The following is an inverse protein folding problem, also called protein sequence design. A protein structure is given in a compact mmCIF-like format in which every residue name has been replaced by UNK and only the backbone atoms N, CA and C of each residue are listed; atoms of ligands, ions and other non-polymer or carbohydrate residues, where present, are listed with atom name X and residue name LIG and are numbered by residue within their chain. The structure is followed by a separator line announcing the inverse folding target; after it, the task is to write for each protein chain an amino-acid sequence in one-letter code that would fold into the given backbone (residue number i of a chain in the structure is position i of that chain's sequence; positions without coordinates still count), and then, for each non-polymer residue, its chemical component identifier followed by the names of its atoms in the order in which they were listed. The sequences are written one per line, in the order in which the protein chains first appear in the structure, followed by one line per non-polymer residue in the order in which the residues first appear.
data_IF_747288732808
#
_entry.id   IF_747288732808
#
_cell.length_a   1.000
_cell.length_b   1.000
_cell.length_c   1.000
_cell.angle_alpha   90.00
_cell.angle_beta   90.00
_cell.angle_gamma   90.00
#
_symmetry.space_group_name_H-M   'P 1'
#
loop_
_entity.id
_entity.type
_entity.pdbx_description
1 polymer ?
#
# COMPACT_ATOMS: atom_id res chain seq x y z
N UNK A 1 -40.84 -76.58 26.98
CA UNK A 1 -40.43 -75.90 25.67
C UNK A 1 -40.64 -74.80 25.64
N UNK A 2 -39.39 -73.88 26.32
CA UNK A 2 -39.53 -72.40 26.68
C UNK A 2 -38.68 -72.00 25.14
N UNK A 3 -39.61 -71.08 23.94
CA UNK A 3 -38.66 -71.10 23.05
C UNK A 3 -38.22 -68.70 23.40
N UNK A 4 -37.03 -69.10 23.45
CA UNK A 4 -36.35 -67.62 23.78
C UNK A 4 -36.39 -67.04 22.16
N UNK A 5 -36.71 -65.62 22.28
CA UNK A 5 -36.41 -65.18 20.72
C UNK A 5 -35.21 -63.82 21.40
N UNK A 6 -33.77 -64.23 20.60
CA UNK A 6 -33.23 -63.19 20.89
C UNK A 6 -33.37 -62.22 19.49
N UNK A 7 -33.20 -61.05 20.13
CA UNK A 7 -33.82 -59.55 19.24
C UNK A 7 -32.08 -59.42 19.38
N UNK A 8 -31.56 -59.45 18.37
CA UNK A 8 -30.39 -58.15 17.21
C UNK A 8 -30.68 -56.85 17.10
N UNK A 9 -30.44 -55.96 17.93
CA UNK A 9 -30.60 -54.55 17.93
C UNK A 9 -29.00 -54.52 16.62
N UNK A 10 -30.12 -53.70 15.46
CA UNK A 10 -29.09 -52.93 14.59
C UNK A 10 -28.79 -51.57 14.98
N UNK A 11 -27.23 -51.46 15.38
CA UNK A 11 -26.86 -49.92 15.74
C UNK A 11 -26.36 -49.26 14.28
N UNK A 12 -27.38 -48.34 13.30
CA UNK A 12 -27.35 -47.63 12.96
C UNK A 12 -26.14 -46.64 13.36
N UNK A 13 -25.01 -46.78 13.12
CA UNK A 13 -24.14 -45.73 13.13
C UNK A 13 -24.36 -44.41 11.80
N UNK A 14 -24.82 -43.56 12.05
CA UNK A 14 -24.97 -42.34 11.36
C UNK A 14 -23.39 -41.80 10.95
N UNK A 15 -22.85 -42.22 10.24
CA UNK A 15 -21.92 -41.31 9.97
C UNK A 15 -22.08 -39.73 9.39
N UNK A 16 -22.39 -39.19 10.06
CA UNK A 16 -22.35 -37.84 9.71
C UNK A 16 -21.10 -37.10 8.98
N UNK A 17 -21.63 -37.16 7.39
CA UNK A 17 -20.32 -36.63 6.27
C UNK A 17 -20.19 -34.80 7.21
N UNK A 18 -19.33 -34.94 7.86
CA UNK A 18 -18.85 -33.32 8.19
C UNK A 18 -18.95 -32.64 6.69
N UNK A 19 -19.68 -31.60 6.41
CA UNK A 19 -19.78 -30.84 4.92
C UNK A 19 -18.27 -30.32 5.31
N UNK A 20 -17.54 -30.07 4.13
CA UNK A 20 -16.37 -29.95 4.05
C UNK A 20 -17.14 -28.29 3.91
N UNK A 21 -16.11 -27.44 4.32
CA UNK A 21 -16.42 -25.96 4.32
C UNK A 21 -15.94 -25.46 3.49
N UNK A 22 -16.89 -24.51 2.22
CA UNK A 22 -15.92 -24.06 0.99
C UNK A 22 -14.93 -23.40 1.37
N UNK A 23 -13.43 -23.76 0.07
CA UNK A 23 -12.78 -23.05 -0.02
C UNK A 23 -12.93 -21.23 0.47
N UNK A 24 -11.95 -20.76 1.31
CA UNK A 24 -11.66 -19.13 1.57
C UNK A 24 -10.85 -18.54 -0.31
N UNK A 25 -11.41 -17.81 -0.90
CA UNK A 25 -11.06 -17.70 -2.26
C UNK A 25 -10.51 -16.03 -2.05
N UNK A 26 -9.58 -15.75 -2.18
CA UNK A 26 -9.26 -14.40 -2.22
C UNK A 26 -8.55 -13.80 -3.79
N UNK A 27 -9.08 -13.31 -4.55
CA UNK A 27 -8.32 -12.89 -5.21
C UNK A 27 -7.20 -11.61 -5.60
N UNK A 28 -6.29 -12.11 -6.10
CA UNK A 28 -5.60 -10.81 -6.06
C UNK A 28 -5.09 -10.18 -7.21
N UNK A 29 -5.69 -8.97 -7.91
CA UNK A 29 -5.50 -8.10 -8.91
C UNK A 29 -4.25 -6.94 -8.94
N UNK A 30 -3.28 -7.44 -9.62
CA UNK A 30 -2.02 -6.72 -9.91
C UNK A 30 -1.28 -6.85 -11.16
N UNK A 31 -0.42 -5.68 -10.90
CA UNK A 31 0.02 -5.40 -12.34
C UNK A 31 1.80 -6.33 -12.60
N UNK A 32 1.27 -7.84 -12.87
CA UNK A 32 2.28 -8.60 -12.56
C UNK A 32 3.13 -8.72 -13.47
N UNK A 33 2.87 -7.95 -14.41
CA UNK A 33 3.58 -7.47 -15.63
C UNK A 33 3.23 -5.83 -15.89
N UNK A 34 4.44 -5.46 -16.78
CA UNK A 34 4.31 -3.84 -16.91
C UNK A 34 4.82 -2.86 -16.14
N UNK A 35 4.70 -1.91 -16.12
CA UNK A 35 5.75 -1.11 -15.25
C UNK A 35 5.62 -0.54 -13.83
N UNK A 36 4.49 -1.17 -13.17
CA UNK A 36 4.59 -1.46 -11.79
C UNK A 36 5.05 -3.24 -11.25
N UNK A 37 5.44 -3.86 -12.24
CA UNK A 37 5.75 -5.29 -11.99
C UNK A 37 6.59 -5.78 -10.68
N UNK A 38 7.24 -4.97 -10.74
CA UNK A 38 8.03 -4.86 -9.17
C UNK A 38 7.12 -4.82 -7.95
N UNK A 39 6.63 -4.00 -7.61
CA UNK A 39 5.81 -3.51 -6.76
C UNK A 39 4.27 -4.80 -6.75
N UNK A 40 4.13 -5.27 -7.98
CA UNK A 40 3.28 -6.18 -7.78
C UNK A 40 3.93 -7.38 -6.90
N UNK A 41 4.99 -7.82 -7.07
CA UNK A 41 5.87 -9.06 -6.88
C UNK A 41 6.09 -9.17 -5.59
N UNK A 42 6.38 -8.04 -4.87
CA UNK A 42 6.44 -8.23 -3.75
C UNK A 42 5.14 -8.18 -2.64
N UNK A 43 4.40 -6.90 -2.84
CA UNK A 43 2.76 -7.14 -2.61
C UNK A 43 2.43 -8.58 -2.86
N UNK A 44 2.29 -9.60 -3.69
CA UNK A 44 2.11 -10.86 -3.74
C UNK A 44 2.85 -11.46 -2.62
N UNK A 45 4.53 -11.30 -2.74
CA UNK A 45 4.64 -12.02 -1.99
C UNK A 45 5.06 -11.74 -0.52
N UNK A 46 5.11 -10.64 -0.21
CA UNK A 46 4.03 -10.17 0.79
C UNK A 46 2.64 -10.76 1.84
N UNK A 47 1.40 -10.66 0.66
CA UNK A 47 0.34 -11.53 0.68
C UNK A 47 -0.03 -13.21 1.04
N UNK A 48 0.94 -13.51 0.10
CA UNK A 48 1.17 -15.13 0.43
C UNK A 48 2.38 -15.39 1.92
N UNK A 49 3.07 -14.66 2.36
CA UNK A 49 3.88 -14.71 3.56
C UNK A 49 2.93 -13.86 4.69
N UNK A 50 2.61 -13.12 4.68
CA UNK A 50 1.40 -12.65 5.42
C UNK A 50 0.22 -14.06 5.83
N UNK A 51 -0.22 -13.99 4.96
CA UNK A 51 -1.11 -15.68 4.99
C UNK A 51 -0.99 -16.63 5.89
N UNK A 52 0.48 -17.05 5.33
CA UNK A 52 1.14 -18.00 6.39
C UNK A 52 1.56 -17.76 7.72
N UNK A 53 1.98 -16.22 7.83
CA UNK A 53 2.33 -15.87 9.37
C UNK A 53 0.47 -15.96 9.93
N UNK A 54 -0.22 -15.61 9.40
CA UNK A 54 -1.62 -15.35 10.10
C UNK A 54 -2.34 -16.89 10.47
N UNK A 55 -1.87 -17.80 9.92
CA UNK A 55 -2.77 -19.30 10.01
C UNK A 55 -1.53 -20.20 10.59
N UNK A 56 -0.32 -19.47 10.84
CA UNK A 56 0.27 -20.10 11.36
C UNK A 56 1.09 -21.39 10.49
N UNK A 57 1.14 -21.31 9.23
CA UNK A 57 1.88 -22.09 8.13
C UNK A 57 0.65 -23.47 7.56
N UNK A 58 -0.81 -23.06 8.17
CA UNK A 58 -1.58 -24.28 7.87
C UNK A 58 -2.25 -23.45 6.32
N UNK A 59 -2.18 -22.24 6.36
CA UNK A 59 -2.86 -22.05 5.31
C UNK A 59 -4.59 -22.54 5.38
N UNK A 60 -5.75 -22.56 6.38
CA UNK A 60 -6.76 -22.52 6.43
C UNK A 60 -7.17 -21.49 7.87
N UNK A 61 -8.49 -21.41 7.46
CA UNK A 61 -9.10 -20.53 8.48
C UNK A 61 -10.62 -21.00 8.80
N UNK A 62 -11.11 -21.32 9.71
CA UNK A 62 -11.88 -21.79 10.55
C UNK A 62 -12.82 -22.82 9.39
N UNK A 63 -11.43 -24.38 9.33
CA UNK A 63 -11.98 -25.57 8.61
C UNK A 63 -11.71 -24.95 7.45
N UNK A 64 -11.71 -24.00 6.71
CA UNK A 64 -11.49 -23.86 5.30
C UNK A 64 -10.19 -23.29 4.71
N UNK A 65 -9.80 -24.04 3.50
CA UNK A 65 -8.56 -23.92 2.91
C UNK A 65 -8.47 -22.23 2.26
N UNK A 66 -7.39 -21.90 2.61
CA UNK A 66 -6.98 -20.52 2.18
C UNK A 66 -6.57 -20.42 0.24
N UNK A 67 -7.13 -20.22 -0.99
CA UNK A 67 -6.89 -20.57 -2.11
C UNK A 67 -6.48 -18.87 -2.39
N UNK A 68 -5.64 -18.30 -3.35
CA UNK A 68 -4.92 -17.35 -3.77
C UNK A 68 -5.16 -17.44 -5.33
N UNK A 69 -6.19 -16.31 -6.22
CA UNK A 69 -6.40 -16.27 -7.13
C UNK A 69 -5.43 -15.17 -7.92
N UNK A 70 -4.28 -14.99 -8.65
CA UNK A 70 -3.84 -14.13 -8.86
C UNK A 70 -4.17 -13.92 -10.29
N UNK A 71 -4.45 -12.59 -10.70
CA UNK A 71 -4.97 -12.26 -12.16
C UNK A 71 -4.33 -10.64 -12.05
N UNK A 72 -3.48 -10.97 -13.67
CA UNK A 72 -2.59 -9.99 -14.14
C UNK A 72 -3.73 -8.59 -15.31
N UNK A 73 -3.56 -7.77 -14.29
CA UNK A 73 -3.59 -5.95 -14.73
C UNK A 73 -2.82 -5.34 -15.34
N UNK A 74 -2.11 -5.95 -15.21
CA UNK A 74 -0.81 -4.80 -16.33
C UNK A 74 -1.17 -3.52 -16.22
N UNK A 75 -1.42 -2.88 -14.57
CA UNK A 75 -1.60 -1.70 -14.26
C UNK A 75 -2.53 -0.89 -15.03
N UNK A 76 -3.36 -1.74 -16.39
CA UNK A 76 -4.40 -0.95 -16.84
C UNK A 76 -5.92 -0.76 -16.06
N UNK A 77 -6.55 -0.08 -16.22
CA UNK A 77 -7.51 0.38 -16.15
C UNK A 77 -9.11 -0.66 -16.52
N UNK A 78 -9.07 -0.87 -17.82
CA UNK A 78 -9.80 -1.52 -18.47
C UNK A 78 -9.58 -3.31 -18.17
N UNK A 79 -8.24 -3.87 -17.90
CA UNK A 79 -7.72 -4.97 -17.87
C UNK A 79 -8.30 -5.15 -16.09
N UNK A 80 -7.64 -4.61 -15.33
CA UNK A 80 -8.19 -4.30 -14.00
C UNK A 80 -9.58 -4.95 -14.05
N UNK A 81 -10.43 -4.14 -14.03
CA UNK A 81 -11.84 -4.10 -14.19
C UNK A 81 -12.54 -5.31 -14.93
N UNK A 82 -11.66 -5.91 -15.96
CA UNK A 82 -12.21 -7.16 -16.53
C UNK A 82 -11.82 -8.09 -15.55
N UNK A 83 -10.93 -8.29 -15.13
CA UNK A 83 -10.04 -9.29 -14.30
C UNK A 83 -10.93 -9.24 -12.50
N UNK A 84 -11.19 -8.13 -12.14
CA UNK A 84 -11.75 -7.99 -11.23
C UNK A 84 -13.21 -8.81 -10.80
N UNK A 85 -14.13 -8.57 -12.09
CA UNK A 85 -15.43 -8.95 -12.58
C UNK A 85 -15.04 -10.54 -12.72
N UNK A 86 -14.53 -11.31 -13.34
CA UNK A 86 -14.28 -12.51 -13.90
C UNK A 86 -13.68 -13.09 -12.32
N UNK A 87 -12.92 -12.79 -11.45
CA UNK A 87 -12.40 -13.13 -10.17
C UNK A 87 -14.07 -13.34 -9.03
N UNK A 88 -14.85 -12.35 -9.12
CA UNK A 88 -16.06 -12.43 -8.59
C UNK A 88 -17.50 -13.00 -9.45
N UNK A 89 -16.96 -13.38 -10.68
CA UNK A 89 -18.53 -13.59 -11.17
C UNK A 89 -18.24 -15.47 -11.75
N UNK A 90 -16.92 -15.77 -12.02
CA UNK A 90 -16.22 -16.89 -12.49
C UNK A 90 -15.83 -17.77 -11.41
N UNK A 91 -14.73 -17.11 -10.40
CA UNK A 91 -13.54 -17.98 -9.72
C UNK A 91 -14.42 -17.85 -8.69
N UNK A 92 -15.70 -17.01 -8.22
CA UNK A 92 -16.31 -16.72 -7.23
C UNK A 92 -15.77 -16.67 -5.89
N UNK A 93 -14.78 -15.69 -6.29
CA UNK A 93 -13.61 -14.73 -4.73
C UNK A 93 -14.55 -14.61 -3.87
N UNK A 94 -13.83 -14.63 -2.56
CA UNK A 94 -14.89 -13.93 -1.60
C UNK A 94 -14.67 -12.50 -1.19
N UNK A 95 -13.39 -12.26 -1.62
CA UNK A 95 -12.84 -11.16 -1.41
C UNK A 95 -12.12 -10.72 -2.18
N UNK A 96 -11.18 -9.63 -2.66
CA UNK A 96 -10.20 -9.17 -3.54
C UNK A 96 -8.82 -8.36 -3.05
N UNK A 97 -7.75 -8.12 -3.05
CA UNK A 97 -6.95 -7.24 -3.27
C UNK A 97 -6.33 -7.29 -4.47
N UNK A 98 -6.54 -5.54 -4.66
CA UNK A 98 -5.58 -5.01 -5.40
C UNK A 98 -5.73 -3.38 -5.66
N UNK A 99 -5.26 -2.79 -6.31
CA UNK A 99 -4.20 -3.10 -7.51
C UNK A 99 -3.24 -2.52 -7.22
N UNK A 100 -2.06 -2.28 -7.99
CA UNK A 100 -0.67 -1.47 -8.07
C UNK A 100 -1.36 -0.40 -8.25
N UNK A 101 -2.04 0.05 -9.39
CA UNK A 101 -2.15 1.40 -9.87
C UNK A 101 -3.21 2.06 -9.72
N UNK A 102 -3.37 3.81 -9.22
CA UNK A 102 -4.08 3.93 -8.30
C UNK A 102 -5.29 4.60 -10.03
N UNK A 103 -5.03 4.55 -11.21
CA UNK A 103 -6.03 4.67 -12.71
C UNK A 103 -6.72 3.42 -12.45
N UNK A 104 -6.28 2.29 -12.24
CA UNK A 104 -6.96 0.79 -12.27
C UNK A 104 -7.58 0.48 -10.90
N UNK A 105 -7.37 0.73 -9.54
CA UNK A 105 -8.22 0.90 -8.78
C UNK A 105 -9.04 1.63 -9.23
N UNK A 106 -9.20 2.81 -9.11
CA UNK A 106 -10.49 3.89 -9.37
C UNK A 106 -11.32 2.98 -10.13
N UNK A 107 -11.05 2.53 -11.39
CA UNK A 107 -11.85 1.66 -12.43
C UNK A 107 -12.45 0.70 -11.67
N UNK A 108 -11.77 -0.23 -10.55
CA UNK A 108 -12.31 -1.20 -9.74
C UNK A 108 -13.38 -0.86 -8.77
N UNK A 109 -13.60 0.11 -8.55
CA UNK A 109 -14.71 0.61 -7.54
C UNK A 109 -16.11 0.05 -7.80
N UNK A 110 -16.30 0.49 -9.21
CA UNK A 110 -17.90 -0.03 -9.56
C UNK A 110 -18.10 -1.46 -9.33
N UNK A 111 -16.55 -1.75 -9.78
CA UNK A 111 -17.25 -3.21 -10.06
C UNK A 111 -17.36 -4.14 -8.82
N UNK A 112 -16.34 -3.34 -7.62
CA UNK A 112 -16.73 -4.12 -6.28
C UNK A 112 -18.17 -3.78 -5.95
N UNK A 113 -18.60 -2.84 -6.18
CA UNK A 113 -20.26 -2.19 -5.62
C UNK A 113 -21.16 -3.03 -6.29
N UNK A 114 -21.04 -3.16 -7.81
CA UNK A 114 -21.75 -4.20 -8.36
C UNK A 114 -22.35 -5.57 -8.08
N UNK A 115 -20.60 -6.15 -8.24
CA UNK A 115 -20.90 -7.76 -7.30
C UNK A 115 -21.37 -7.55 -5.93
N UNK A 116 -21.41 -6.66 -4.84
CA UNK A 116 -21.67 -6.53 -3.64
C UNK A 116 -20.49 -7.36 -2.78
N UNK A 117 -19.06 -7.20 -3.32
CA UNK A 117 -18.40 -8.23 -3.14
C UNK A 117 -17.09 -7.08 -2.46
N UNK A 118 -16.29 -7.14 -1.21
CA UNK A 118 -15.31 -6.62 -0.82
C UNK A 118 -13.94 -6.38 -1.60
N UNK A 119 -13.60 -4.93 -1.64
CA UNK A 119 -12.45 -4.56 -2.61
C UNK A 119 -11.50 -4.33 -1.41
N UNK A 120 -10.29 -4.96 -1.19
CA UNK A 120 -9.30 -4.38 -0.08
C UNK A 120 -7.86 -3.99 -1.19
N UNK A 121 -8.24 -2.23 -1.07
CA UNK A 121 -6.75 -1.45 -1.96
C UNK A 121 -5.70 -1.89 -1.49
N UNK A 122 -4.88 -2.32 -2.05
CA UNK A 122 -3.20 -2.20 -1.71
C UNK A 122 -2.42 -2.30 -3.11
N UNK A 123 -1.66 -2.34 -3.37
CA UNK A 123 -0.83 -0.49 -3.07
C UNK A 123 -1.20 0.51 -3.14
N UNK A 124 -2.42 1.27 -3.88
CA UNK A 124 -2.65 1.66 -4.35
C UNK A 124 -3.37 3.23 -3.74
N UNK A 125 -3.00 4.57 -3.81
CA UNK A 125 -2.73 5.66 -3.06
C UNK A 125 -3.57 6.79 -3.51
N UNK A 126 -4.38 6.97 -4.71
CA UNK A 126 -5.26 8.00 -4.71
C UNK A 126 -6.29 8.08 -3.72
N UNK A 127 -6.07 9.47 -3.51
CA UNK A 127 -7.37 10.16 -2.10
C UNK A 127 -8.58 9.59 -2.47
N UNK A 128 -8.51 10.02 -3.91
CA UNK A 128 -10.21 9.84 -4.31
C UNK A 128 -10.76 8.42 -3.95
N UNK A 129 -9.73 7.07 -3.87
CA UNK A 129 -10.41 5.61 -3.78
C UNK A 129 -10.82 5.26 -2.27
N UNK A 130 -10.59 6.11 -1.68
CA UNK A 130 -11.61 6.55 0.21
C UNK A 130 -11.82 7.64 0.09
N UNK A 131 -11.96 8.63 -0.33
CA UNK A 131 -12.30 9.66 -0.95
C UNK A 131 -13.47 9.70 -1.58
N UNK A 132 -13.82 11.22 -2.66
CA UNK A 132 -14.62 10.79 -3.36
C UNK A 132 -15.46 9.99 -4.26
N UNK A 133 -15.12 8.75 -4.05
CA UNK A 133 -15.25 7.93 -5.40
C UNK A 133 -15.69 6.85 -4.58
N UNK A 134 -15.08 6.43 -3.15
CA UNK A 134 -15.49 5.64 -2.21
C UNK A 134 -17.10 5.18 -2.52
N UNK A 135 -17.05 3.80 -2.08
CA UNK A 135 -18.43 3.17 -1.71
C UNK A 135 -18.02 2.08 -0.79
N UNK A 136 -18.90 1.55 0.02
CA UNK A 136 -19.52 0.64 1.14
C UNK A 136 -18.36 -0.61 0.74
N UNK A 137 -17.94 -1.06 0.10
CA UNK A 137 -17.71 -2.26 -0.52
C UNK A 137 -15.89 -2.26 -0.60
N UNK A 138 -15.46 -0.53 -0.22
CA UNK A 138 -13.74 -0.58 -0.63
C UNK A 138 -13.39 -0.21 0.89
N UNK A 139 -12.12 -1.22 1.00
CA UNK A 139 -11.06 -1.00 2.36
C UNK A 139 -10.24 -0.60 1.51
N UNK A 140 -8.94 0.02 2.24
CA UNK A 140 -7.85 0.01 1.63
C UNK A 140 -6.62 -0.16 3.05
N UNK A 141 -5.82 -1.01 2.61
CA UNK A 141 -4.70 -0.96 3.83
C UNK A 141 -3.10 -0.38 3.43
N UNK A 142 -3.68 0.10 2.01
CA UNK A 142 -2.33 0.82 1.60
C UNK A 142 -2.81 2.41 2.74
N UNK A 143 -1.57 2.73 2.56
CA UNK A 143 -1.61 4.09 2.72
C UNK A 143 -2.41 5.19 1.63
N UNK A 144 -2.59 6.20 1.86
CA UNK A 144 -3.13 7.39 1.35
C UNK A 144 -2.31 8.60 0.61
N UNK A 145 -2.61 9.37 -0.61
CA UNK A 145 -1.98 10.46 -1.13
C UNK A 145 -1.66 11.38 0.09
N UNK A 146 -3.08 11.33 0.92
CA UNK A 146 -2.94 12.50 2.25
C UNK A 146 -1.87 12.02 3.32
N UNK A 147 -1.48 10.76 3.38
CA UNK A 147 -0.39 10.11 4.33
C UNK A 147 0.51 10.07 3.78
N UNK A 148 0.84 10.32 2.59
CA UNK A 148 2.35 10.43 2.29
C UNK A 148 2.86 11.86 2.29
N UNK A 149 1.53 12.80 1.46
CA UNK A 149 1.71 13.77 1.04
C UNK A 149 1.99 14.55 2.68
N UNK A 150 0.97 14.40 3.83
CA UNK A 150 1.62 15.15 5.20
C UNK A 150 2.54 15.02 5.89
N UNK A 151 3.04 13.13 5.94
CA UNK A 151 4.33 13.12 6.27
C UNK A 151 5.40 13.65 5.78
N UNK A 152 5.30 13.91 4.43
CA UNK A 152 6.51 14.50 3.88
C UNK A 152 6.40 16.16 3.87
N UNK A 153 5.50 16.35 4.13
CA UNK A 153 5.18 18.02 4.47
C UNK A 153 5.56 18.33 5.86
N UNK A 154 5.52 17.63 6.54
CA UNK A 154 6.18 17.85 7.96
C UNK A 154 7.55 17.30 7.99
N UNK A 155 8.41 16.41 7.35
CA UNK A 155 9.49 16.25 7.24
C UNK A 155 10.36 17.40 6.44
N UNK A 156 9.73 18.23 5.48
CA UNK A 156 10.67 19.16 4.91
C UNK A 156 10.09 20.48 4.70
N UNK A 157 8.63 20.58 5.04
CA UNK A 157 8.27 21.93 5.57
C UNK A 157 8.17 22.37 6.54
N UNK A 158 8.66 24.30 6.43
CA UNK A 158 8.79 24.71 7.41
C UNK A 158 8.67 26.25 7.07
N UNK A 159 8.43 27.20 8.56
CA UNK A 159 8.80 28.68 7.31
C UNK A 159 10.03 29.27 7.11
N UNK A 160 9.91 29.71 5.80
CA UNK A 160 10.93 30.57 5.27
C UNK A 160 11.95 29.40 4.21
N UNK A 161 10.75 27.74 3.73
CA UNK A 161 11.21 26.67 2.53
C UNK A 161 10.39 27.08 1.53
N UNK A 162 11.09 26.84 0.61
CA UNK A 162 10.08 27.28 -0.66
C UNK A 162 9.87 26.00 -1.16
N UNK A 163 9.13 25.37 -1.74
CA UNK A 163 9.31 23.93 -2.91
C UNK A 163 8.52 24.27 -3.93
N UNK A 164 8.87 23.08 -4.83
CA UNK A 164 8.31 23.11 -6.28
C UNK A 164 8.39 21.65 -6.45
N UNK A 165 7.40 21.31 -6.90
CA UNK A 165 6.81 19.85 -7.47
C UNK A 165 7.42 19.07 -8.43
N UNK A 166 7.73 18.09 -8.79
CA UNK A 166 7.62 17.34 -9.93
C UNK A 166 6.42 15.79 -9.88
N UNK A 167 5.64 16.06 -10.68
CA UNK A 167 4.47 14.36 -10.85
C UNK A 167 4.39 13.92 -12.27
N UNK A 168 3.79 12.93 -11.75
CA UNK A 168 3.73 11.75 -12.66
C UNK A 168 2.25 12.46 -13.17
N UNK A 169 2.22 12.54 -14.66
CA UNK A 169 0.70 12.89 -14.49
C UNK A 169 -0.58 12.44 -14.80
N UNK A 170 -1.25 11.53 -14.13
CA UNK A 170 -2.24 10.59 -13.53
C UNK A 170 -2.75 10.84 -11.95
N UNK A 171 -3.57 10.03 -11.75
CA UNK A 171 -4.51 9.92 -10.64
C UNK A 171 -3.65 9.93 -9.14
N UNK A 172 -3.15 9.58 -9.29
CA UNK A 172 -1.91 9.32 -8.26
C UNK A 172 -0.78 10.39 -8.12
N UNK A 173 -0.35 11.47 -9.50
CA UNK A 173 1.02 12.54 -8.73
C UNK A 173 -0.36 13.48 -8.77
N UNK A 174 -1.40 13.71 -9.28
CA UNK A 174 -2.66 14.89 -9.16
C UNK A 174 -2.63 14.59 -8.06
N UNK A 175 -3.48 13.68 -7.47
CA UNK A 175 -4.27 13.49 -5.97
C UNK A 175 -2.62 14.00 -4.77
N UNK A 176 -1.74 13.32 -4.64
CA UNK A 176 -0.43 13.64 -4.10
C UNK A 176 0.16 14.96 -3.94
N UNK A 177 -0.31 15.58 -5.46
CA UNK A 177 0.56 17.28 -5.13
C UNK A 177 -0.70 17.48 -4.62
N UNK A 178 -2.22 17.62 -4.76
CA UNK A 178 -3.16 18.39 -4.49
C UNK A 178 -3.42 18.10 -2.70
N UNK A 179 -2.76 17.17 -2.21
CA UNK A 179 -2.68 16.53 -1.01
C UNK A 179 -1.04 17.20 -0.18
N UNK A 180 -0.59 16.79 -0.98
CA UNK A 180 1.12 17.92 -0.82
C UNK A 180 1.10 19.39 -0.40
N UNK A 181 0.56 19.96 -1.28
CA UNK A 181 -0.11 21.81 -1.38
C UNK A 181 -0.54 21.74 0.12
N UNK A 182 -1.77 21.47 0.15
CA UNK A 182 -3.19 21.35 1.60
C UNK A 182 -2.15 21.20 2.69
N UNK A 183 -1.01 20.16 2.23
CA UNK A 183 -0.22 20.03 4.18
C UNK A 183 0.47 21.27 4.09
N UNK A 184 1.31 21.64 3.12
CA UNK A 184 2.40 22.47 2.94
C UNK A 184 1.67 23.35 3.33
N UNK A 185 1.06 24.09 3.49
CA UNK A 185 0.13 25.50 3.64
C UNK A 185 0.06 25.48 5.01
N UNK A 186 0.27 24.09 5.96
CA UNK A 186 -0.01 23.65 7.25
C UNK A 186 1.21 24.29 8.56
N UNK A 187 2.00 24.29 7.49
CA UNK A 187 3.63 24.28 7.85
C UNK A 187 4.39 25.70 7.75
N UNK A 188 3.72 26.20 7.23
CA UNK A 188 4.65 28.04 6.80
C UNK A 188 5.47 27.57 5.57
N UNK A 189 5.38 27.01 4.90
CA UNK A 189 6.39 26.96 3.52
C UNK A 189 5.58 27.56 2.69
N UNK A 190 6.24 27.71 1.03
CA UNK A 190 5.53 28.23 0.31
C UNK A 190 5.44 26.92 -0.95
N UNK A 191 4.74 27.11 -2.24
CA UNK A 191 4.36 25.92 -2.77
C UNK A 191 5.17 27.03 -3.99
N UNK A 192 5.91 26.91 -4.88
CA UNK A 192 6.37 27.80 -6.08
C UNK A 192 5.73 27.50 -7.33
N UNK A 193 5.80 26.32 -7.48
CA UNK A 193 5.65 25.37 -9.00
C UNK A 193 5.20 24.00 -8.68
N UNK A 194 4.35 24.13 -9.45
CA UNK A 194 3.85 22.09 -9.92
C UNK A 194 4.14 22.02 -11.52
N UNK A 195 4.89 20.98 -11.16
CA UNK A 195 5.20 20.39 -12.76
C UNK A 195 4.41 18.49 -13.16
N UNK A 196 3.90 18.72 -14.00
CA UNK A 196 3.13 17.33 -14.06
C UNK A 196 3.88 17.01 -15.83
N UNK A 197 3.88 15.86 -15.29
CA UNK A 197 4.69 14.67 -17.24
C UNK A 197 4.04 13.67 -16.83
N UNK A 198 3.73 13.14 -18.32
CA UNK A 198 3.33 11.93 -18.77
C UNK A 198 4.46 11.09 -18.10
N UNK A 199 3.97 9.21 -17.48
CA UNK A 199 4.00 8.71 -16.94
C UNK A 199 5.44 7.87 -18.21
N UNK A 200 5.01 8.03 -19.15
CA UNK A 200 6.16 7.49 -19.89
C UNK A 200 7.71 8.82 -20.26
N UNK A 201 7.37 9.60 -19.70
CA UNK A 201 8.79 10.71 -19.90
C UNK A 201 9.89 10.46 -19.18
N UNK A 202 11.01 10.11 -19.97
CA UNK A 202 12.27 9.75 -19.65
C UNK A 202 13.53 10.95 -20.39
N UNK A 203 12.96 12.25 -20.28
CA UNK A 203 14.02 12.92 -20.17
C UNK A 203 13.43 14.18 -19.38
N UNK A 204 13.99 14.77 -18.71
CA UNK A 204 13.10 15.65 -17.81
C UNK A 204 13.88 16.88 -17.77
N UNK A 205 14.79 17.25 -18.27
CA UNK A 205 15.66 18.27 -18.92
C UNK A 205 14.57 19.85 -18.67
N UNK A 206 13.41 19.86 -19.74
CA UNK A 206 12.62 20.93 -19.38
C UNK A 206 11.95 21.22 -18.64
N UNK A 207 11.44 20.10 -17.37
CA UNK A 207 10.44 19.94 -16.59
C UNK A 207 12.10 20.84 -15.23
N UNK A 208 13.08 20.09 -15.49
CA UNK A 208 13.64 20.20 -14.39
C UNK A 208 14.47 21.70 -14.89
N UNK A 209 13.93 22.67 -15.87
CA UNK A 209 14.94 23.82 -15.83
C UNK A 209 13.52 25.03 -15.15
N UNK A 210 12.22 24.42 -15.39
CA UNK A 210 11.00 25.50 -15.46
C UNK A 210 11.06 24.94 -13.88
N UNK A 211 11.24 24.04 -13.19
CA UNK A 211 11.35 24.26 -11.68
C UNK A 211 12.52 24.96 -10.86
N UNK A 212 13.58 25.02 -11.71
CA UNK A 212 15.38 25.00 -11.04
C UNK A 212 14.68 27.35 -11.38
N UNK A 213 14.33 27.85 -12.48
CA UNK A 213 13.80 29.09 -12.53
C UNK A 213 12.61 29.59 -11.56
N UNK A 214 12.14 28.31 -11.40
CA UNK A 214 11.36 28.90 -10.31
C UNK A 214 11.63 29.04 -8.71
N UNK A 215 12.49 28.25 -8.34
CA UNK A 215 13.54 28.28 -7.09
C UNK A 215 14.62 28.88 -7.40
N UNK A 216 15.57 29.23 -7.91
CA UNK A 216 16.54 29.43 -7.99
C UNK A 216 16.57 31.27 -7.06
N UNK A 217 16.08 32.49 -7.24
CA UNK A 217 15.94 33.43 -6.73
C UNK A 217 15.46 33.82 -5.83
N UNK A 218 14.61 32.23 -5.11
CA UNK A 218 14.24 32.48 -3.65
C UNK A 218 14.76 32.41 -2.21
N UNK A 219 14.27 32.99 -1.45
CA UNK A 219 14.95 32.99 -0.02
C UNK A 219 15.39 31.60 0.32
N UNK A 220 16.03 31.56 1.14
CA UNK A 220 16.11 30.36 2.36
C UNK A 220 16.47 28.75 1.44
N UNK A 221 15.79 27.91 2.18
CA UNK A 221 15.95 26.51 2.13
C UNK A 221 14.93 26.39 0.49
N UNK A 222 15.43 26.08 -0.21
CA UNK A 222 14.74 25.40 -1.87
C UNK A 222 14.74 23.79 -1.92
N UNK A 223 13.37 23.50 -2.17
CA UNK A 223 13.06 21.65 -2.36
C UNK A 223 12.37 21.49 -3.66
N UNK A 224 12.97 20.40 -4.73
CA UNK A 224 12.09 19.96 -5.17
C UNK A 224 11.73 18.88 -4.53
N UNK A 225 10.41 18.34 -4.45
CA UNK A 225 9.83 17.23 -4.39
C UNK A 225 9.19 16.52 -5.32
N UNK A 226 9.92 15.09 -5.61
CA UNK A 226 9.62 14.34 -6.37
C UNK A 226 8.29 13.46 -6.22
N UNK A 227 7.39 13.21 -7.10
CA UNK A 227 6.19 12.55 -6.77
C UNK A 227 6.06 11.22 -8.05
N UNK A 228 6.84 9.97 -7.55
CA UNK A 228 7.23 9.09 -8.92
C UNK A 228 6.64 8.02 -8.31
N UNK A 229 5.90 6.92 -9.17
CA UNK A 229 6.23 5.36 -8.80
C UNK A 229 6.46 4.26 -10.56
N UNK A 230 7.19 3.48 -9.87
CA UNK A 230 7.14 2.89 -11.20
C UNK A 230 9.21 3.02 -11.63
N UNK A 231 9.44 2.63 -12.87
CA UNK A 231 10.65 2.72 -13.16
C UNK A 231 10.67 4.34 -13.95
N UNK A 232 12.12 4.45 -14.27
CA UNK A 232 12.06 6.08 -14.69
C UNK A 232 12.40 7.00 -13.66
N UNK A 233 12.47 7.06 -12.42
CA UNK A 233 12.70 7.82 -11.57
C UNK A 233 13.38 9.30 -11.77
N UNK A 234 12.79 10.29 -11.79
CA UNK A 234 13.59 11.63 -12.62
C UNK A 234 14.45 12.05 -11.53
N UNK A 235 14.59 12.00 -9.98
CA UNK A 235 15.48 12.13 -9.07
C UNK A 235 17.20 12.15 -9.38
N UNK A 236 17.23 11.02 -10.01
CA UNK A 236 18.85 11.11 -10.43
C UNK A 236 19.09 12.10 -11.42
N UNK A 237 18.26 12.23 -12.56
CA UNK A 237 18.21 13.34 -13.91
C UNK A 237 18.25 14.56 -13.36
N UNK A 238 17.51 14.70 -12.17
CA UNK A 238 17.57 16.34 -11.44
C UNK A 238 18.67 16.33 -11.09
N UNK A 239 19.52 15.29 -10.33
CA UNK A 239 20.87 15.50 -9.75
C UNK A 239 21.63 15.88 -10.98
N UNK A 240 21.44 15.18 -11.81
CA UNK A 240 22.58 15.34 -13.01
C UNK A 240 22.98 17.22 -13.43
N UNK A 241 21.41 17.33 -13.74
CA UNK A 241 21.37 19.12 -13.96
C UNK A 241 22.12 19.78 -12.75
N UNK A 242 22.87 19.80 -11.65
CA UNK A 242 23.22 19.74 -10.64
C UNK A 242 22.18 21.27 -9.65
N UNK A 243 21.44 21.03 -9.42
CA UNK A 243 20.39 21.84 -8.47
C UNK A 243 21.36 22.66 -7.36
N UNK A 244 22.17 21.84 -6.93
CA UNK A 244 22.74 22.36 -5.80
C UNK A 244 23.28 23.83 -6.45
N UNK A 245 24.02 24.03 -7.39
CA UNK A 245 24.62 25.03 -8.00
C UNK A 245 23.75 26.22 -7.36
N UNK A 246 21.98 25.93 -7.51
CA UNK A 246 21.18 27.27 -7.28
C UNK A 246 20.50 27.05 -5.76
N UNK A 247 21.01 26.23 -4.87
CA UNK A 247 20.86 25.61 -3.35
C UNK A 247 19.73 25.01 -3.40
N UNK A 248 19.45 24.46 -4.39
CA UNK A 248 18.31 23.71 -4.84
C UNK A 248 18.52 21.96 -3.53
N UNK A 249 17.74 21.51 -3.12
CA UNK A 249 17.77 20.36 -2.67
C UNK A 249 16.36 19.50 -3.25
N UNK A 250 17.05 18.43 -3.35
CA UNK A 250 15.70 17.41 -4.11
C UNK A 250 15.41 16.39 -2.56
N UNK A 251 13.97 16.07 -3.28
CA UNK A 251 13.24 15.13 -1.98
C UNK A 251 12.18 14.50 -2.30
N UNK A 252 11.79 13.50 -1.89
CA UNK A 252 10.49 12.34 -2.36
C UNK A 252 10.37 11.18 -0.89
N UNK A 253 9.17 10.62 -1.16
CA UNK A 253 9.13 9.66 -0.35
C UNK A 253 9.83 8.18 0.21
N UNK A 254 9.73 7.70 0.80
CA UNK A 254 10.05 6.40 1.12
C UNK A 254 9.88 5.59 -0.73
N UNK A 255 10.75 4.26 -0.95
CA UNK A 255 10.28 3.60 -2.06
C UNK A 255 11.34 1.91 -2.04
N UNK A 256 10.97 0.96 -2.99
CA UNK A 256 11.49 -0.48 -3.07
C UNK A 256 13.40 -0.08 -2.93
N UNK A 257 13.97 -1.10 -2.48
CA UNK A 257 15.60 -1.02 -2.23
C UNK A 257 16.08 -0.76 -3.65
N UNK A 258 15.79 -1.24 -4.85
CA UNK A 258 16.35 -0.79 -6.30
C UNK A 258 16.11 0.65 -6.65
N UNK A 259 15.05 0.97 -5.58
CA UNK A 259 15.23 2.80 -6.05
C UNK A 259 15.73 3.19 -4.85
N UNK A 260 15.85 2.81 -3.90
CA UNK A 260 17.11 3.25 -2.69
C UNK A 260 18.41 3.12 -3.06
N UNK A 261 18.82 2.35 -3.94
CA UNK A 261 19.96 2.39 -4.74
C UNK A 261 20.40 3.68 -5.21
N UNK A 262 19.55 3.84 -6.03
CA UNK A 262 19.89 5.41 -6.65
C UNK A 262 20.02 6.39 -5.31
N UNK A 263 19.39 6.73 -4.73
CA UNK A 263 19.59 7.54 -3.44
C UNK A 263 20.68 7.47 -2.57
N UNK A 264 21.50 6.42 -2.59
CA UNK A 264 23.06 6.91 -2.40
C UNK A 264 23.78 8.04 -3.14
N UNK A 265 23.44 8.56 -3.79
CA UNK A 265 23.83 10.04 -4.54
C UNK A 265 23.16 11.08 -4.13
N UNK A 266 22.45 10.58 -3.34
CA UNK A 266 21.80 11.94 -2.36
C UNK A 266 21.97 12.20 -1.11
N UNK A 267 22.93 11.69 -0.28
CA UNK A 267 23.06 11.49 1.09
C UNK A 267 22.57 13.23 2.02
N UNK A 268 21.96 13.07 3.06
CA UNK A 268 21.52 13.54 3.47
C UNK A 268 19.68 14.41 3.06
N UNK A 269 19.36 13.64 1.62
CA UNK A 269 17.67 13.98 1.00
C UNK A 269 17.06 13.77 2.42
N UNK A 270 15.96 14.39 2.66
CA UNK A 270 14.97 13.92 3.39
C UNK A 270 13.44 13.55 2.84
N UNK A 271 12.87 12.75 3.52
CA UNK A 271 11.35 12.04 3.41
C UNK A 271 10.65 11.90 4.45
N UNK A 272 9.51 11.07 3.96
CA UNK A 272 9.03 10.56 4.75
C UNK A 272 8.55 9.28 4.31
N UNK A 273 8.30 7.90 5.05
CA UNK A 273 7.81 6.36 4.59
C UNK A 273 7.25 5.88 5.34
N UNK A 274 6.35 5.22 4.84
CA UNK A 274 5.80 3.99 5.70
C UNK A 274 6.45 2.65 6.41
N UNK A 275 7.50 2.35 5.73
CA UNK A 275 7.96 1.22 5.88
C UNK A 275 9.74 1.27 5.35
N UNK A 276 10.36 0.73 6.40
CA UNK A 276 11.64 0.32 5.91
C UNK A 276 12.30 -0.71 7.07
N UNK A 277 12.72 -1.93 6.06
CA UNK A 277 12.34 -2.93 7.37
C UNK A 277 13.55 -2.87 8.72
N UNK A 278 14.00 -2.30 8.51
CA UNK A 278 14.82 -1.56 10.02
C UNK A 278 14.05 -1.32 10.85
N UNK A 279 13.01 -0.61 10.61
CA UNK A 279 12.22 0.93 11.37
C UNK A 279 11.20 0.29 12.34
N UNK A 280 10.13 -0.41 11.95
CA UNK A 280 9.31 -1.24 13.21
C UNK A 280 10.00 -2.38 13.87
N UNK A 281 9.87 -1.93 15.30
CA UNK A 281 10.23 -3.06 15.97
C UNK A 281 9.17 -3.56 16.58
N UNK A 282 8.43 -4.85 16.24
CA UNK A 282 7.42 -5.52 16.69
C UNK A 282 7.61 -7.20 16.06
N UNK A 283 7.22 -8.37 17.02
CA UNK A 283 6.79 -9.51 16.48
C UNK A 283 6.59 -10.39 15.13
N UNK A 284 5.87 -9.25 14.25
CA UNK A 284 5.10 -9.07 12.78
C UNK A 284 6.43 -9.26 11.80
N UNK A 285 7.17 -7.73 12.18
CA UNK A 285 7.74 -7.31 11.46
C UNK A 285 9.41 -8.23 11.80
N UNK A 286 9.75 -8.77 13.12
CA UNK A 286 10.50 -9.83 12.91
C UNK A 286 10.73 -11.02 12.40
N UNK A 287 9.73 -11.65 12.28
CA UNK A 287 9.14 -12.35 11.52
C UNK A 287 9.32 -12.66 10.06
N UNK A 288 8.67 -11.45 9.68
CA UNK A 288 8.90 -10.96 8.44
C UNK A 288 10.22 -10.94 8.06
N UNK A 289 10.87 -10.51 8.50
CA UNK A 289 12.47 -9.89 7.96
C UNK A 289 13.28 -11.44 7.75
N UNK A 290 13.14 -12.11 9.38
CA UNK A 290 13.99 -13.44 9.50
C UNK A 290 13.58 -14.45 8.53
N UNK A 291 12.00 -14.60 8.00
CA UNK A 291 11.70 -15.35 6.95
C UNK A 291 11.98 -14.87 5.71
N UNK A 292 11.69 -13.65 5.36
CA UNK A 292 12.18 -13.57 3.98
C UNK A 292 13.67 -13.33 3.75
N UNK A 293 14.70 -12.64 4.53
CA UNK A 293 15.69 -12.87 4.69
C UNK A 293 16.74 -14.47 4.33
N UNK A 294 15.88 -15.36 4.94
CA UNK A 294 16.27 -16.99 4.79
C UNK A 294 15.75 -17.63 3.55
N UNK A 295 14.42 -17.08 3.17
CA UNK A 295 13.96 -17.45 1.69
C UNK A 295 14.52 -16.84 0.27
N UNK A 296 14.98 -15.63 0.38
CA UNK A 296 15.16 -14.72 -0.73
C UNK A 296 16.84 -14.22 -0.50
N UNK A 297 17.03 -14.53 0.44
CA UNK A 297 18.49 -14.09 1.07
C UNK A 297 18.48 -12.14 0.45
N UNK A 298 17.00 -11.88 1.10
CA UNK A 298 17.36 -10.20 1.14
C UNK A 298 16.32 -9.96 2.45
N UNK A 299 16.21 -9.13 2.65
CA UNK A 299 15.20 -8.21 3.42
C UNK A 299 13.38 -8.16 3.06
N UNK A 300 12.79 -8.05 3.48
CA UNK A 300 11.76 -7.47 3.01
C UNK A 300 11.82 -5.82 2.64
N UNK A 301 10.47 -5.30 1.30
CA UNK A 301 10.79 -4.28 0.52
C UNK A 301 9.78 -3.45 1.11
N UNK A 302 9.53 -2.34 0.72
CA UNK A 302 8.57 -1.85 1.11
C UNK A 302 6.64 -2.05 0.71
N UNK A 303 6.46 -2.47 -0.47
CA UNK A 303 5.09 -3.37 -0.49
C UNK A 303 5.22 -4.52 -0.12
N UNK A 304 6.15 -5.21 -0.13
CA UNK A 304 6.24 -6.64 0.78
C UNK A 304 5.42 -6.74 2.25
N UNK A 305 5.80 -5.32 2.17
CA UNK A 305 5.41 -4.88 4.01
C UNK A 305 3.47 -4.83 4.39
N UNK A 306 3.15 -4.11 2.69
CA UNK A 306 2.03 -3.76 2.37
C UNK A 306 1.31 -5.00 2.34
N UNK A 307 1.60 -5.47 1.37
CA UNK A 307 0.91 -7.16 0.96
C UNK A 307 0.71 -7.77 1.83
N UNK A 308 1.86 -7.73 3.11
CA UNK A 308 1.43 -8.87 4.28
C UNK A 308 0.98 -8.08 5.19
N UNK A 309 0.47 -6.96 5.41
CA UNK A 309 -0.59 -5.97 5.83
C UNK A 309 -2.13 -6.49 5.22
N UNK A 310 -2.05 -6.58 4.46
CA UNK A 310 -3.76 -6.84 3.61
C UNK A 310 -4.27 -8.34 3.66
N UNK A 311 -3.53 -9.33 4.47
CA UNK A 311 -3.14 -10.72 4.43
C UNK A 311 -3.54 -10.93 6.10
N UNK A 312 -3.44 -9.99 7.00
CA UNK A 312 -3.69 -9.55 8.35
C UNK A 312 -4.97 -9.25 8.34
N UNK A 313 -5.77 -8.01 7.31
CA UNK A 313 -7.17 -7.79 7.47
C UNK A 313 -7.74 -8.77 7.14
N UNK A 314 -7.02 -9.41 6.30
CA UNK A 314 -8.61 -10.67 5.88
C UNK A 314 -8.57 -11.49 6.75
N UNK A 315 -7.54 -12.10 7.52
CA UNK A 315 -7.63 -13.26 8.42
C UNK A 315 -8.18 -12.58 9.27
N UNK A 316 -7.66 -11.18 9.98
CA UNK A 316 -8.74 -10.84 11.09
C UNK A 316 -10.11 -10.56 10.53
N UNK A 317 -10.48 -9.86 9.85
CA UNK A 317 -11.90 -9.74 9.21
C UNK A 317 -12.74 -10.78 9.59
N UNK A 318 -11.84 -12.67 8.60
CA UNK A 318 -12.97 -13.65 8.31
C UNK A 318 -13.00 -14.08 9.97
N UNK A 319 -11.91 -14.15 11.10
CA UNK A 319 -12.06 -14.38 12.49
C UNK A 319 -12.93 -13.70 13.04
N UNK A 320 -13.13 -12.32 13.10
CA UNK A 320 -14.01 -11.95 13.81
C UNK A 320 -15.56 -11.71 12.76
N UNK A 321 -15.67 -11.70 11.83
CA UNK A 321 -16.85 -11.81 11.48
C UNK A 321 -17.92 -13.40 11.38
N UNK A 322 -16.64 -14.28 11.85
CA UNK A 322 -16.78 -15.69 11.69
C UNK A 322 -17.65 -16.28 10.33
N UNK A 323 -17.42 -15.67 9.30
CA UNK A 323 -17.88 -15.77 8.11
C UNK A 323 -17.21 -15.13 7.00
N UNK A 324 -17.71 -14.97 5.68
CA UNK A 324 -17.33 -14.68 4.31
C UNK A 324 -18.32 -14.11 3.76
N UNK A 325 -19.35 -14.13 4.58
CA UNK A 325 -20.98 -13.12 3.75
C UNK A 325 -20.06 -11.52 3.60
N UNK A 326 -20.40 -10.57 3.14
CA UNK A 326 -19.97 -9.48 2.56
C UNK A 326 -20.31 -8.50 3.96
N UNK A 327 -21.66 -8.35 3.92
CA UNK A 327 -22.11 -7.56 5.08
C UNK A 327 -21.99 -7.87 6.58
N UNK A 328 -21.29 -9.28 7.01
CA UNK A 328 -20.81 -8.99 7.94
C UNK A 328 -19.33 -9.10 8.11
N UNK A 329 -18.14 -9.36 6.82
CA UNK A 329 -17.46 -9.10 7.02
C UNK A 329 -17.27 -6.80 6.93
N UNK A 330 -18.00 -6.37 6.31
CA UNK A 330 -17.83 -4.86 6.39
C UNK A 330 -17.87 -4.50 8.21
N UNK A 331 -19.51 -5.26 8.44
CA UNK A 331 -19.63 -4.32 9.92
C UNK A 331 -18.64 -5.36 10.78
N UNK A 332 -17.76 -6.07 10.27
CA UNK A 332 -16.12 -6.58 11.23
C UNK A 332 -15.01 -5.62 11.29
N UNK A 333 -15.10 -5.19 9.54
CA UNK A 333 -13.79 -4.23 9.19
C UNK A 333 -13.70 -2.96 10.02
N UNK A 334 -15.11 -2.12 9.76
CA UNK A 334 -15.73 -0.81 10.50
C UNK A 334 -15.05 -0.97 11.49
N UNK A 335 -13.63 -0.01 11.74
CA UNK A 335 -13.19 0.18 13.23
C UNK A 335 -12.01 -1.13 13.85
N UNK A 336 -11.86 -1.69 12.98
CA UNK A 336 -11.02 -3.13 13.25
C UNK A 336 -9.82 -2.77 13.85
N UNK A 337 -9.15 -3.23 14.73
CA UNK A 337 -7.53 -3.00 14.63
C UNK A 337 -7.10 -4.54 14.18
N UNK A 338 -5.39 -4.71 13.79
CA UNK A 338 -5.35 -5.64 13.21
C UNK A 338 -3.94 -4.95 13.52
N UNK A 339 -2.85 -6.43 14.09
CA UNK A 339 -1.43 -6.25 14.03
C UNK A 339 -0.43 -6.12 12.22
N UNK A 340 0.23 -5.96 12.31
CA UNK A 340 1.05 -5.51 10.78
C UNK A 340 2.99 -5.89 11.12
N UNK A 341 3.40 -5.96 10.41
CA UNK A 341 4.79 -5.88 10.10
C UNK A 341 4.96 -4.20 10.56
N UNK A 342 4.26 -3.30 9.89
CA UNK A 342 4.26 -1.72 9.81
C UNK A 342 3.68 -1.11 11.25
N UNK A 343 3.63 -1.94 12.32
CA UNK A 343 2.66 -1.72 13.68
C UNK A 343 1.48 -2.21 13.25
N UNK A 344 0.51 -1.53 14.54
CA UNK A 344 -1.20 -1.63 14.64
C UNK A 344 -1.49 -0.61 13.38
N UNK A 345 -2.11 -0.96 13.01
CA UNK A 345 -3.52 -0.27 11.50
C UNK A 345 -4.82 -0.77 12.26
N UNK A 346 -5.26 0.15 12.18
CA UNK A 346 -6.97 0.63 12.35
C UNK A 346 -7.66 0.89 10.53
N UNK A 347 -8.81 1.03 10.58
CA UNK A 347 -9.81 0.58 9.45
C UNK A 347 -11.13 1.97 10.01
N UNK A 348 -10.30 3.12 9.80
CA UNK A 348 -11.17 4.00 9.54
C UNK A 348 -12.35 3.73 9.67
N UNK A 349 -13.79 3.80 10.45
CA UNK A 349 -15.18 3.59 10.15
C UNK A 349 -15.55 4.41 8.80
N UNK A 350 -15.55 5.73 8.92
CA UNK A 350 -15.85 6.78 7.78
C UNK A 350 -16.00 6.28 6.42
N UNK A 351 -14.45 5.98 6.40
CA UNK A 351 -14.04 5.61 4.69
C UNK A 351 -13.13 4.70 4.45
N UNK A 352 -12.73 3.57 5.61
CA UNK A 352 -13.05 1.87 5.39
C UNK A 352 -11.02 2.54 5.13
N UNK A 353 -10.52 3.80 5.02
CA UNK A 353 -9.28 3.68 4.80
C UNK A 353 -8.11 3.32 6.32
N UNK A 354 -7.40 2.58 5.93
CA UNK A 354 -5.92 1.88 7.36
C UNK A 354 -5.69 3.09 7.46
N UNK A 355 -5.35 3.34 9.24
CA UNK A 355 -4.57 4.31 9.53
C UNK A 355 -3.61 3.62 9.96
N UNK A 356 -1.81 4.46 9.76
CA UNK A 356 -0.97 3.63 10.31
C UNK A 356 0.01 4.80 10.66
N UNK A 357 0.94 4.62 10.99
CA UNK A 357 2.43 5.59 11.77
C UNK A 357 3.19 5.96 9.91
N UNK A 358 4.02 7.30 10.22
CA UNK A 358 5.08 7.17 9.33
C UNK A 358 5.92 7.44 9.91
N UNK A 359 7.05 7.45 8.66
CA UNK A 359 8.34 7.76 9.19
C UNK A 359 9.39 9.11 8.56
N UNK A 360 9.42 10.20 9.18
CA UNK A 360 10.41 10.77 8.66
C UNK A 360 12.09 10.36 8.40
N UNK A 361 12.42 10.49 7.54
CA UNK A 361 13.85 9.78 7.67
C UNK A 361 15.08 10.69 7.00
N UNK A 362 15.86 10.71 6.97
CA UNK A 362 17.11 10.91 6.10
C UNK A 362 18.05 9.91 6.09
N UNK A 363 18.06 10.53 4.52
CA UNK A 363 19.47 9.14 3.50
C UNK A 363 20.57 9.15 4.20
N UNK A 364 20.99 8.26 4.45
CA UNK A 364 22.14 7.91 5.47
C UNK A 364 22.97 6.90 3.70
N UNK A 365 24.18 6.96 3.49
CA UNK A 365 25.08 6.34 2.79
C UNK A 365 25.74 4.74 3.58
N UNK A 366 25.41 3.55 3.34
CA UNK A 366 26.04 2.66 4.11
C UNK A 366 27.11 1.97 2.91
N UNK A 367 28.68 1.73 3.15
CA UNK A 367 29.03 1.47 2.01
C UNK A 367 28.88 -0.14 1.62
N UNK A 368 28.60 -0.77 3.01
CA UNK A 368 28.20 -2.42 2.89
C UNK A 368 26.94 -2.78 2.00
N UNK A 369 26.14 -1.58 1.97
CA UNK A 369 24.89 -1.98 1.75
C UNK A 369 24.85 -1.49 0.03
N UNK A 370 24.25 -2.25 -0.87
CA UNK A 370 23.30 -1.71 -2.23
C UNK A 370 22.70 -0.65 -2.36
N UNK A 371 21.51 -0.45 -1.20
CA UNK A 371 20.81 0.81 -1.36
C UNK A 371 20.87 1.85 -0.08
N UNK A 372 20.43 3.05 -0.19
CA UNK A 372 20.98 4.16 0.96
C UNK A 372 19.79 3.45 1.92
N UNK A 373 20.11 3.80 3.41
CA UNK A 373 19.52 3.22 4.14
C UNK A 373 18.25 4.76 4.84
N UNK A 374 17.34 4.18 5.27
CA UNK A 374 16.64 5.79 5.57
C UNK A 374 16.47 5.61 7.17
N UNK A 375 17.26 6.40 7.64
CA UNK A 375 17.49 6.48 8.55
C UNK A 375 16.58 7.40 9.51
N UNK A 376 15.30 6.60 10.29
CA UNK A 376 14.81 7.24 11.59
C UNK A 376 15.33 8.93 11.81
N UNK A 377 14.29 9.66 11.39
CA UNK A 377 14.97 11.43 12.23
C UNK A 377 13.63 11.12 13.25
N UNK A 378 12.26 10.91 12.78
CA UNK A 378 11.26 10.41 14.30
C UNK A 378 9.94 9.82 13.50
N UNK A 379 9.12 9.09 14.08
CA UNK A 379 7.63 8.21 14.00
C UNK A 379 7.03 9.34 14.00
N UNK A 380 5.99 9.97 13.08
CA UNK A 380 4.69 10.69 12.57
C UNK A 380 3.41 9.43 13.57
N UNK A 381 3.07 9.89 14.14
CA UNK A 381 2.05 8.75 15.21
C UNK A 381 0.93 9.06 14.60
N UNK A 382 -0.15 8.02 14.22
CA UNK A 382 -1.53 8.47 13.53
C UNK A 382 -2.23 9.49 14.12
N UNK A 383 -2.17 9.81 15.37
CA UNK A 383 -2.56 10.75 16.07
C UNK A 383 -1.84 12.21 15.91
N UNK A 384 -0.71 12.12 15.46
CA UNK A 384 -0.04 13.56 15.00
C UNK A 384 -0.19 14.22 13.16
N UNK A 385 -1.14 13.02 12.65
CA UNK A 385 -1.26 13.29 11.52
C UNK A 385 -2.92 13.12 11.07
N UNK A 386 -3.61 14.52 11.31
CA UNK A 386 -4.75 14.88 10.74
C UNK A 386 -5.09 14.50 9.17
N UNK A 387 -5.04 13.79 9.01
CA UNK A 387 -5.73 12.74 7.73
C UNK A 387 -7.17 12.99 7.55
N UNK A 388 -7.37 13.84 6.43
CA UNK A 388 -8.58 14.00 6.38
C UNK A 388 -9.53 12.75 5.81
N UNK A 389 -11.01 13.21 6.06
CA UNK A 389 -12.02 12.22 5.74
C UNK A 389 -12.57 12.60 4.02
N UNK A 390 -12.27 12.10 2.96
CA UNK A 390 -12.69 12.70 1.91
C UNK A 390 -14.06 12.22 0.52
N UNK A 391 -14.51 11.25 1.71
CA UNK A 391 -15.86 10.76 1.13
C UNK A 391 -16.84 11.62 1.68
N UNK A 392 -18.27 11.02 0.60
CA UNK A 392 -19.13 12.24 1.49
C UNK A 392 -20.68 10.55 1.50
N UNK A 393 -20.72 10.03 2.98
CA UNK A 393 -21.28 9.25 3.68
C UNK A 393 -23.00 9.89 2.92
#
# INVERSE_FOLDING_TARGET
MRTSLIVQGIAIVLLGTAAQADDLKIALIHGKTGPLEAYAKQTETGLRMGLEYATKGTMTLDGRKIVVITKDDQSKPDLSKAALAEAYQDDKADIAIGTSSSAAALADLPVAEENKKILIVEPAVADQITGEKWNRYIFRTGRNSSQDAISNAVAIGKQGVTVATLAQDYAFGRDGVAAFKEALAKTGATLAAEEYVPTTTTDFTAAGQRLFDALKDKPGRKIIWVIWAGGGDPLTKLQDMDPKRYGIELSTGGNILPALAAYKRLPGMEGATYYYYDIPKNPVNEWLVTEHQKRFNAPPDFFTAGGFSAAMAVVAAVTKAKSTDTEKLISAMEGMEFDTPKGKMIFRKEDHQALQSMYHFKVKVDPNLAWAVNEPVRELKIEDMDIPIRNKR
#
